data_IF_630696581613
#
_entry.id   IF_630696581613
#
_cell.length_a   1.000
_cell.length_b   1.000
_cell.length_c   1.000
_cell.angle_alpha   90.00
_cell.angle_beta   90.00
_cell.angle_gamma   90.00
#
_symmetry.space_group_name_H-M   'P 1'
#
loop_
_entity.id
_entity.type
_entity.pdbx_description
1 polymer ?
#
# COMPACT_ATOMS: atom_id res chain seq x y z
N UNK A 1 21.46 1.10 4.66
CA UNK A 1 22.58 0.57 5.73
C UNK A 1 22.15 -0.30 7.36
N UNK A 2 23.42 -0.74 7.38
CA UNK A 2 22.80 -2.32 8.57
C UNK A 2 22.97 -1.36 9.77
N UNK A 3 21.53 -2.25 10.74
CA UNK A 3 21.76 -1.17 12.21
C UNK A 3 22.08 -2.24 13.24
N UNK A 4 22.59 -2.29 14.04
CA UNK A 4 23.17 -3.24 15.25
C UNK A 4 22.73 -2.65 16.72
N UNK A 5 21.74 -3.20 17.64
CA UNK A 5 21.11 -2.64 18.61
C UNK A 5 21.71 -4.28 20.05
N UNK A 6 21.88 -3.56 21.01
CA UNK A 6 22.23 -4.04 22.47
C UNK A 6 21.26 -4.00 23.43
N UNK A 7 20.48 -3.14 22.94
CA UNK A 7 19.23 -3.02 23.70
C UNK A 7 18.19 -4.71 24.33
N UNK A 8 17.80 -4.81 25.08
CA UNK A 8 17.29 -5.90 25.58
C UNK A 8 16.06 -6.88 24.73
N UNK A 9 15.29 -5.91 24.96
CA UNK A 9 14.34 -5.63 24.23
C UNK A 9 14.47 -5.11 23.00
N UNK A 10 13.70 -5.90 21.60
CA UNK A 10 14.03 -5.10 20.25
C UNK A 10 12.46 -4.82 20.07
N UNK A 11 12.17 -3.46 19.81
CA UNK A 11 11.23 -3.32 19.04
C UNK A 11 10.96 -2.98 17.63
N UNK A 12 10.76 -3.70 16.66
CA UNK A 12 10.81 -3.75 15.30
C UNK A 12 9.72 -3.36 14.81
N UNK A 13 9.41 -2.61 13.60
CA UNK A 13 8.90 -2.69 12.65
C UNK A 13 8.99 -3.19 11.19
N UNK A 14 8.26 -4.07 10.43
CA UNK A 14 8.84 -4.94 9.67
C UNK A 14 8.22 -4.42 8.41
N UNK A 15 8.60 -4.46 7.29
CA UNK A 15 8.31 -4.25 6.03
C UNK A 15 7.36 -5.11 5.34
N UNK A 16 6.40 -5.27 5.26
CA UNK A 16 5.50 -6.68 5.14
C UNK A 16 6.01 -7.10 3.54
N UNK A 17 6.42 -5.87 2.36
CA UNK A 17 6.78 -6.46 1.14
C UNK A 17 8.72 -7.18 1.33
N UNK A 18 8.99 -7.73 2.40
CA UNK A 18 10.14 -7.84 2.35
C UNK A 18 10.61 -9.17 2.78
N UNK A 19 9.43 -9.99 2.93
CA UNK A 19 9.33 -11.20 3.31
C UNK A 19 8.25 -11.94 2.81
N UNK A 20 8.37 -13.25 2.28
CA UNK A 20 7.45 -14.14 1.46
C UNK A 20 6.46 -14.90 2.41
N UNK A 21 5.27 -14.39 2.21
CA UNK A 21 4.17 -15.04 3.21
C UNK A 21 4.68 -16.13 3.97
N UNK A 22 3.94 -16.52 4.75
CA UNK A 22 4.40 -18.05 5.71
C UNK A 22 2.92 -18.87 5.28
N UNK A 23 3.03 -20.26 5.27
CA UNK A 23 1.53 -21.02 4.94
C UNK A 23 0.40 -20.48 6.31
N UNK A 24 -0.67 -20.73 5.73
CA UNK A 24 -1.65 -20.07 6.53
C UNK A 24 -2.74 -21.34 7.50
N UNK A 25 -1.80 -22.62 7.23
CA UNK A 25 -1.76 -23.38 7.68
C UNK A 25 -1.00 -24.44 8.23
N UNK A 26 -1.36 -25.39 8.81
CA UNK A 26 -0.21 -26.28 9.75
C UNK A 26 0.55 -25.86 10.84
N UNK A 27 -0.01 -24.63 11.33
CA UNK A 27 0.47 -24.61 12.37
C UNK A 27 -0.27 -24.61 13.66
N UNK A 28 0.65 -25.10 14.76
CA UNK A 28 -0.52 -25.12 16.26
C UNK A 28 0.32 -24.37 17.11
N UNK A 29 -0.42 -23.08 17.60
CA UNK A 29 -0.23 -22.43 18.79
C UNK A 29 -1.37 -22.23 19.96
N UNK A 30 -0.96 -22.26 21.11
CA UNK A 30 -1.86 -21.91 22.16
C UNK A 30 -2.35 -20.75 22.23
N UNK A 31 -3.98 -20.31 21.95
CA UNK A 31 -4.05 -19.28 22.22
C UNK A 31 -4.29 -18.87 24.05
N UNK A 32 -3.73 -17.60 24.31
CA UNK A 32 -3.35 -17.34 25.73
C UNK A 32 -4.33 -15.69 26.34
N UNK A 33 -4.74 -15.80 26.50
CA UNK A 33 -5.53 -14.71 27.21
C UNK A 33 -4.62 -13.37 27.90
N UNK A 34 -4.63 -12.22 27.41
CA UNK A 34 -3.76 -11.18 28.00
C UNK A 34 -4.42 -10.02 28.92
N UNK A 35 -4.25 -9.89 29.77
CA UNK A 35 -5.04 -9.40 30.74
C UNK A 35 -5.22 -7.96 30.86
N UNK A 36 -4.70 -7.48 29.76
CA UNK A 36 -4.01 -5.81 29.82
C UNK A 36 -4.56 -5.38 28.62
N UNK A 37 -5.62 -4.32 28.36
CA UNK A 37 -5.35 -3.28 27.40
C UNK A 37 -5.54 -2.33 28.64
N UNK A 38 -4.79 -1.42 28.01
CA UNK A 38 -4.15 0.03 28.63
C UNK A 38 -4.73 1.04 28.06
N UNK A 39 -6.04 1.28 28.19
CA UNK A 39 -6.92 2.67 27.56
C UNK A 39 -6.50 3.80 28.06
N UNK A 40 -5.41 4.54 26.93
CA UNK A 40 -5.11 5.70 27.72
C UNK A 40 -6.17 6.88 27.35
N UNK A 41 -7.07 6.80 27.18
CA UNK A 41 -8.43 7.26 27.27
C UNK A 41 -8.43 8.96 26.34
N UNK A 42 -7.38 9.09 25.56
CA UNK A 42 -6.86 10.23 24.63
C UNK A 42 -7.55 10.34 23.35
N UNK A 43 -7.73 8.67 22.65
CA UNK A 43 -7.99 8.36 21.39
C UNK A 43 -9.54 7.30 21.75
N UNK A 44 -10.24 7.95 20.60
CA UNK A 44 -11.28 7.16 20.37
C UNK A 44 -11.84 6.41 18.59
N UNK A 45 -12.29 4.92 18.44
CA UNK A 45 -12.57 5.17 17.38
C UNK A 45 -14.11 5.38 16.96
N UNK A 46 -13.96 6.54 16.34
CA UNK A 46 -15.43 6.99 15.69
C UNK A 46 -16.20 6.35 14.44
N UNK A 47 -15.55 5.77 13.91
CA UNK A 47 -15.61 5.28 12.22
C UNK A 47 -14.59 5.33 11.50
N UNK A 48 -14.71 4.15 10.26
CA UNK A 48 -13.76 4.19 9.19
C UNK A 48 -14.26 3.85 8.18
N UNK A 49 -14.37 4.92 7.12
CA UNK A 49 -14.70 4.39 5.61
C UNK A 49 -13.77 4.13 4.82
N UNK A 50 -14.01 2.65 4.40
CA UNK A 50 -13.07 1.76 3.25
C UNK A 50 -13.39 2.13 2.24
N UNK A 51 -11.93 2.59 1.20
CA UNK A 51 -12.00 2.73 -0.45
C UNK A 51 -12.72 1.66 -0.85
N UNK A 52 -14.05 1.55 -1.38
CA UNK A 52 -15.02 0.39 -1.99
C UNK A 52 -14.15 0.65 -3.79
N UNK A 53 -13.44 -0.46 -4.13
CA UNK A 53 -13.19 -0.66 -5.47
C UNK A 53 -13.06 -2.13 -5.65
N UNK A 54 -13.54 -2.60 -6.55
CA UNK A 54 -13.71 -4.32 -7.06
C UNK A 54 -11.99 -4.56 -7.64
N UNK A 55 -11.52 -3.61 -7.48
CA UNK A 55 -10.23 -3.76 -8.12
C UNK A 55 -8.81 -4.41 -6.65
N UNK A 56 -7.86 -5.25 -7.53
CA UNK A 56 -6.70 -5.93 -6.25
C UNK A 56 -6.18 -4.90 -5.87
N UNK A 57 -6.31 -4.97 -4.12
CA UNK A 57 -5.50 -4.16 -3.32
C UNK A 57 -3.96 -3.90 -3.55
N UNK A 58 -3.22 -2.95 -3.46
CA UNK A 58 -2.06 -2.17 -4.29
C UNK A 58 -0.67 -3.18 -3.59
N UNK A 59 -0.87 -2.94 -2.37
CA UNK A 59 0.07 -3.73 -1.68
C UNK A 59 0.36 -5.41 -1.96
N UNK A 60 -0.84 -6.34 -2.41
CA UNK A 60 -0.96 -7.42 -2.24
C UNK A 60 -0.98 -7.93 -4.24
N UNK A 61 -1.08 -7.05 -5.08
CA UNK A 61 -1.19 -7.19 -6.52
C UNK A 61 0.03 -7.55 -7.10
N UNK A 62 -0.16 -8.43 -8.09
CA UNK A 62 1.01 -9.19 -8.65
C UNK A 62 1.69 -7.93 -9.84
N UNK A 63 0.40 -7.33 -9.96
CA UNK A 63 0.69 -5.52 -11.11
C UNK A 63 0.69 -5.01 -11.41
N UNK A 64 0.95 -3.81 -10.96
CA UNK A 64 0.55 -2.17 -11.05
C UNK A 64 0.61 -1.13 -12.07
N UNK A 65 -0.07 -0.93 -12.39
CA UNK A 65 -0.25 0.16 -13.37
C UNK A 65 -0.59 1.49 -12.73
N UNK A 66 0.32 2.53 -12.85
CA UNK A 66 0.64 3.99 -12.09
C UNK A 66 0.45 5.17 -12.67
N UNK A 67 -0.03 5.90 -13.11
CA UNK A 67 -0.47 7.14 -13.59
C UNK A 67 0.15 8.38 -12.46
N UNK A 68 0.70 9.23 -13.35
CA UNK A 68 1.46 10.38 -13.37
C UNK A 68 0.81 11.73 -13.51
N UNK A 69 1.49 12.77 -13.30
CA UNK A 69 1.42 14.35 -14.23
C UNK A 69 1.17 14.11 -15.33
N UNK A 70 2.02 13.58 -16.28
CA UNK A 70 1.52 13.25 -17.62
C UNK A 70 0.15 12.76 -17.86
N UNK A 71 -0.24 12.09 -16.93
CA UNK A 71 -2.02 12.08 -17.82
C UNK A 71 -2.78 13.25 -17.64
N UNK A 72 -2.29 14.50 -17.80
CA UNK A 72 -3.02 15.37 -17.88
C UNK A 72 -4.17 16.20 -17.28
N UNK A 73 -5.48 14.97 -16.77
CA UNK A 73 -6.36 14.93 -15.57
C UNK A 73 -6.76 13.82 -15.11
N UNK A 74 -7.57 13.60 -14.78
CA UNK A 74 -8.61 12.78 -14.26
C UNK A 74 -9.30 11.52 -15.03
N UNK A 75 -9.54 12.28 -16.06
CA UNK A 75 -10.57 11.63 -17.14
C UNK A 75 -9.71 10.70 -18.17
N UNK A 76 -8.39 10.84 -17.93
CA UNK A 76 -7.36 9.91 -18.48
C UNK A 76 -7.33 8.47 -17.81
N UNK A 77 -7.67 8.67 -16.63
CA UNK A 77 -6.81 7.38 -15.58
C UNK A 77 -7.77 6.31 -16.24
N UNK A 78 -9.17 6.85 -16.95
CA UNK A 78 -9.85 5.83 -17.40
C UNK A 78 -9.06 4.31 -18.60
N UNK A 79 -7.89 5.25 -19.45
CA UNK A 79 -7.26 4.60 -20.30
C UNK A 79 -6.12 3.30 -19.04
N UNK A 80 -5.97 3.50 -17.76
CA UNK A 80 -5.01 2.72 -17.22
C UNK A 80 -5.89 1.87 -16.14
N UNK A 81 -7.16 2.36 -16.34
CA UNK A 81 -8.42 1.60 -15.52
C UNK A 81 -8.74 0.11 -16.57
N UNK A 82 -8.89 0.48 -17.84
CA UNK A 82 -9.28 -0.41 -18.93
C UNK A 82 -7.71 -1.40 -19.06
N UNK A 83 -6.29 -0.77 -18.93
CA UNK A 83 -5.25 -1.82 -19.01
C UNK A 83 -5.27 -2.67 -17.95
N UNK A 84 -5.30 -1.87 -16.86
CA UNK A 84 -5.25 -3.12 -15.70
C UNK A 84 -6.34 -3.99 -15.87
N UNK A 85 -7.49 -4.02 -16.23
CA UNK A 85 -8.23 -5.01 -15.83
C UNK A 85 -8.55 -6.12 -17.05
N UNK A 86 -7.80 -5.41 -17.99
CA UNK A 86 -6.66 -6.81 -18.68
C UNK A 86 -6.00 -7.39 -18.20
N UNK A 87 -5.29 -7.05 -17.28
CA UNK A 87 -4.10 -7.54 -16.87
C UNK A 87 -4.44 -8.53 -15.48
N UNK A 88 -5.14 -7.75 -14.91
CA UNK A 88 -5.79 -8.19 -13.70
C UNK A 88 -4.89 -7.51 -12.64
N UNK A 89 -4.54 -6.46 -12.94
CA UNK A 89 -3.61 -5.22 -12.02
C UNK A 89 -4.11 -4.39 -10.97
N UNK A 90 -3.57 -3.77 -10.23
CA UNK A 90 -4.08 -2.60 -9.50
C UNK A 90 -3.80 -1.46 -10.11
N UNK A 91 -4.25 -0.07 -10.04
CA UNK A 91 -4.03 1.08 -10.29
C UNK A 91 -3.46 2.11 -9.35
N UNK A 92 -2.42 2.40 -9.45
CA UNK A 92 -1.52 3.30 -8.38
C UNK A 92 -1.80 4.73 -9.28
N UNK A 93 -1.13 5.95 -8.38
CA UNK A 93 -0.82 7.07 -8.96
C UNK A 93 0.62 7.87 -8.24
N UNK A 94 1.10 8.70 -8.97
CA UNK A 94 2.10 9.34 -8.19
C UNK A 94 1.63 10.66 -6.98
N UNK A 95 1.77 10.92 -6.42
CA UNK A 95 1.60 12.40 -5.79
C UNK A 95 1.44 13.43 -6.01
N UNK A 96 2.20 13.44 -7.38
CA UNK A 96 1.68 14.80 -8.43
C UNK A 96 0.23 14.44 -8.63
N UNK A 97 -0.38 13.30 -8.80
CA UNK A 97 -1.50 13.15 -9.91
C UNK A 97 -2.69 13.15 -8.84
N UNK A 98 -2.38 12.70 -7.26
CA UNK A 98 -2.93 13.10 -6.38
C UNK A 98 -3.44 14.75 -6.02
N UNK A 99 -2.18 15.20 -5.55
CA UNK A 99 -2.32 16.92 -5.18
C UNK A 99 -2.90 17.51 -6.75
N UNK A 100 -2.91 16.57 -8.03
CA UNK A 100 -3.76 17.22 -8.92
C UNK A 100 -5.13 17.48 -8.53
N UNK A 101 -5.31 16.40 -7.83
CA UNK A 101 -7.05 15.73 -7.77
C UNK A 101 -7.45 14.96 -8.88
N UNK A 102 -6.27 14.02 -9.77
CA UNK A 102 -6.91 13.46 -10.74
C UNK A 102 -7.56 11.64 -9.99
N UNK A 103 -7.21 11.56 -8.78
CA UNK A 103 -7.37 10.44 -8.41
C UNK A 103 -7.08 10.44 -6.40
N UNK A 104 -8.01 9.69 -5.85
CA UNK A 104 -7.78 10.00 -4.35
C UNK A 104 -6.35 9.46 -4.11
N UNK A 105 -5.99 9.61 -2.93
CA UNK A 105 -5.00 9.37 -2.17
C UNK A 105 -4.31 8.05 -1.66
N UNK A 106 -5.29 7.59 -1.12
CA UNK A 106 -4.91 5.62 -1.25
C UNK A 106 -4.59 4.72 -2.84
N UNK A 107 -4.61 5.71 -3.29
CA UNK A 107 -3.76 5.29 -4.99
C UNK A 107 -2.43 5.79 -5.03
N UNK A 108 -1.79 6.61 -3.69
CA UNK A 108 -0.46 6.67 -3.84
C UNK A 108 0.38 5.73 -3.95
N UNK A 109 1.41 5.97 -4.31
CA UNK A 109 2.74 4.81 -4.44
C UNK A 109 4.06 6.13 -4.19
N UNK A 110 4.42 5.23 -3.56
CA UNK A 110 5.75 6.22 -2.75
C UNK A 110 6.11 6.36 -1.10
N UNK A 111 6.70 7.01 -0.95
CA UNK A 111 7.34 6.97 0.21
C UNK A 111 6.48 7.60 1.23
N UNK A 112 5.99 8.08 0.95
CA UNK A 112 4.28 8.65 1.71
C UNK A 112 2.98 7.95 1.40
N UNK A 113 2.94 7.51 0.33
CA UNK A 113 1.98 6.58 -0.32
C UNK A 113 2.19 5.07 0.53
N UNK A 114 1.40 4.47 -0.72
CA UNK A 114 1.79 2.61 -0.23
C UNK A 114 2.84 2.34 -0.94
N UNK A 115 3.57 1.26 -0.48
CA UNK A 115 5.01 0.61 -0.74
C UNK A 115 3.96 -0.60 -1.25
N UNK A 116 4.81 -0.81 -2.56
CA UNK A 116 4.06 -1.82 -3.64
C UNK A 116 5.66 -2.70 -3.82
N UNK A 117 5.54 -4.20 -3.99
CA UNK A 117 6.72 -4.81 -4.89
C UNK A 117 5.90 -6.10 -5.57
N UNK A 118 5.12 -5.58 -6.64
CA UNK A 118 4.45 -6.09 -8.21
C UNK A 118 6.09 -7.06 -8.70
N UNK A 119 5.44 -8.20 -9.46
CA UNK A 119 6.37 -8.58 -10.55
C UNK A 119 6.22 -7.66 -11.14
N UNK A 120 5.73 -6.87 -11.64
CA UNK A 120 5.43 -5.93 -12.94
C UNK A 120 4.91 -4.51 -12.22
N UNK A 121 5.71 -3.65 -12.49
CA UNK A 121 5.06 -2.34 -12.46
C UNK A 121 5.03 -1.53 -13.82
N UNK A 122 4.19 -0.82 -14.34
CA UNK A 122 3.96 0.28 -15.26
C UNK A 122 3.88 1.49 -14.92
N UNK A 123 4.76 1.83 -15.46
CA UNK A 123 5.04 3.80 -14.78
C UNK A 123 4.40 4.58 -16.11
N UNK A 124 2.90 4.99 -15.59
CA UNK A 124 2.89 6.19 -17.50
C UNK A 124 2.81 7.54 -16.89
N UNK A 125 3.29 8.34 -17.53
CA UNK A 125 3.31 10.01 -17.03
C UNK A 125 4.30 10.27 -15.66
N UNK A 126 4.50 9.32 -15.71
CA UNK A 126 5.63 9.61 -14.19
C UNK A 126 7.30 9.85 -13.78
N UNK A 127 7.65 10.53 -14.04
CA UNK A 127 9.14 11.35 -13.89
C UNK A 127 10.17 10.49 -13.80
N UNK A 128 9.90 9.70 -12.05
CA UNK A 128 10.80 8.80 -11.35
C UNK A 128 11.67 9.68 -10.24
N UNK A 129 10.72 10.55 -10.03
CA UNK A 129 11.60 11.12 -8.86
C UNK A 129 11.85 9.88 -7.86
N UNK A 130 12.14 10.85 -6.66
CA UNK A 130 13.19 9.64 -5.66
C UNK A 130 12.12 9.36 -4.80
N UNK A 131 11.28 9.86 -4.59
CA UNK A 131 9.77 10.28 -3.71
C UNK A 131 8.59 9.09 -4.32
#
# INVERSE_FOLDING_TARGET
ATVQSTAAIKVITVRATGFDPVAAEGGSAAVEAVAAAHDAGISSFVGEELAKSDRPELTATKIVVSGGRGMQNGDNFKHLYALADKLGAAVGASRAAVDAGFVPNDMQVGQTGKIVAPQLYIAVGISGAIQ
#
